data_IF_701736291183
#
_entry.id   IF_701736291183
#
_cell.length_a   1.000
_cell.length_b   1.000
_cell.length_c   1.000
_cell.angle_alpha   90.00
_cell.angle_beta   90.00
_cell.angle_gamma   90.00
#
_symmetry.space_group_name_H-M   'P 1'
#
loop_
_entity.id
_entity.type
_entity.pdbx_description
1 polymer ?
#
# COMPACT_ATOMS: atom_id res chain seq x y z
N UNK A 1 -10.58 -14.63 -1.59
CA UNK A 1 -9.65 -14.12 -0.57
C UNK A 1 -10.17 -13.87 0.80
N UNK A 2 -10.26 -14.18 1.70
CA UNK A 2 -11.03 -13.67 3.08
C UNK A 2 -10.28 -13.00 3.75
N UNK A 3 -11.25 -11.70 4.47
CA UNK A 3 -10.10 -10.94 5.50
C UNK A 3 -9.49 -11.06 6.28
N UNK A 4 -10.25 -12.21 7.33
CA UNK A 4 -8.78 -13.44 8.29
C UNK A 4 -8.05 -13.81 8.15
N UNK A 5 -7.33 -14.13 6.52
CA UNK A 5 -6.31 -14.51 5.93
C UNK A 5 -4.96 -12.90 6.03
N UNK A 6 -6.02 -11.86 5.40
CA UNK A 6 -5.04 -10.56 5.44
C UNK A 6 -5.21 -10.27 6.91
N UNK A 7 -5.82 -10.18 7.81
CA UNK A 7 -5.54 -9.97 9.38
C UNK A 7 -4.80 -10.89 9.92
N UNK A 8 -4.74 -12.16 9.56
CA UNK A 8 -3.27 -12.97 10.39
C UNK A 8 -2.15 -12.90 9.67
N UNK A 9 -2.58 -12.32 8.59
CA UNK A 9 -0.67 -12.30 7.43
C UNK A 9 -0.47 -11.18 8.11
N UNK A 10 -1.65 -9.37 8.39
CA UNK A 10 -0.86 -8.10 8.95
C UNK A 10 -0.83 -8.37 10.24
N UNK A 11 -0.87 -9.48 11.06
CA UNK A 11 -0.49 -9.54 12.72
C UNK A 11 0.66 -10.39 12.76
N UNK A 12 1.11 -10.90 11.62
CA UNK A 12 2.02 -11.56 11.85
C UNK A 12 3.64 -10.68 11.42
N UNK A 13 2.99 -9.91 10.09
CA UNK A 13 4.60 -8.75 9.42
C UNK A 13 4.57 -7.68 10.19
N UNK A 14 3.37 -6.88 11.09
CA UNK A 14 3.61 -6.49 12.25
C UNK A 14 4.25 -6.82 13.19
N UNK A 15 3.98 -8.59 13.90
CA UNK A 15 5.04 -8.86 14.81
C UNK A 15 6.47 -9.23 14.21
N UNK A 16 6.50 -8.84 13.11
CA UNK A 16 7.97 -9.17 12.41
C UNK A 16 8.31 -7.50 11.81
N UNK A 17 8.03 -6.66 12.41
CA UNK A 17 8.00 -5.17 11.42
C UNK A 17 9.45 -5.03 11.21
N UNK A 18 10.24 -5.38 12.21
CA UNK A 18 12.14 -5.33 11.84
C UNK A 18 12.80 -5.72 10.90
N UNK A 19 11.98 -6.99 10.20
CA UNK A 19 12.03 -7.83 9.21
C UNK A 19 10.95 -7.81 7.90
N UNK A 20 10.19 -7.39 8.20
CA UNK A 20 8.88 -7.15 7.16
C UNK A 20 9.15 -5.46 6.35
N UNK A 21 9.74 -4.35 7.12
CA UNK A 21 9.90 -3.66 6.26
C UNK A 21 11.24 -2.64 6.96
N UNK A 22 12.19 -3.34 6.11
CA UNK A 22 13.58 -2.89 6.53
C UNK A 22 13.97 -1.16 6.44
N UNK A 23 13.00 -0.80 5.37
CA UNK A 23 13.22 0.40 5.19
C UNK A 23 11.89 1.98 6.17
N UNK A 24 11.55 1.19 6.90
CA UNK A 24 10.76 1.70 8.01
C UNK A 24 9.28 2.29 7.74
N UNK A 25 9.15 3.49 8.17
CA UNK A 25 8.06 4.20 8.22
C UNK A 25 7.80 5.64 6.85
N UNK A 26 7.67 5.04 5.86
CA UNK A 26 7.56 6.56 4.42
C UNK A 26 6.65 7.56 5.03
N UNK A 27 7.03 8.99 5.27
CA UNK A 27 6.27 10.00 5.36
C UNK A 27 5.19 10.25 4.21
N UNK A 28 4.44 10.65 4.04
CA UNK A 28 3.54 10.50 3.23
C UNK A 28 3.63 11.85 2.15
N UNK A 29 4.04 12.76 2.84
CA UNK A 29 4.24 14.44 2.44
C UNK A 29 5.37 14.55 1.74
N UNK A 30 6.36 13.51 1.49
CA UNK A 30 7.52 13.54 0.22
C UNK A 30 6.68 12.80 -0.87
N UNK A 31 5.90 11.68 -1.03
CA UNK A 31 5.57 11.32 -1.81
C UNK A 31 4.17 12.20 -2.68
N UNK A 32 3.59 12.97 -1.41
CA UNK A 32 2.79 13.83 -2.57
C UNK A 32 3.30 14.88 -3.02
N UNK A 33 4.38 15.76 -2.34
CA UNK A 33 5.24 16.65 -3.05
C UNK A 33 6.08 16.68 -3.77
N UNK A 34 5.76 15.15 -4.50
CA UNK A 34 6.76 14.86 -5.42
C UNK A 34 5.67 14.33 -6.50
N UNK A 35 4.34 14.31 -6.43
CA UNK A 35 3.09 14.45 -7.07
C UNK A 35 2.82 15.55 -7.80
N UNK A 36 2.81 16.31 -6.69
CA UNK A 36 1.96 17.78 -7.29
C UNK A 36 2.87 18.34 -8.84
N UNK A 37 4.10 17.78 -9.05
CA UNK A 37 4.59 17.85 -10.22
C UNK A 37 4.50 16.75 -11.88
N UNK A 38 3.43 15.62 -11.39
CA UNK A 38 3.49 14.54 -12.78
C UNK A 38 2.00 14.44 -12.19
N UNK A 39 1.04 15.19 -13.17
CA UNK A 39 -0.31 15.12 -13.94
C UNK A 39 -0.69 13.87 -14.42
N UNK A 40 0.70 12.80 -14.27
CA UNK A 40 0.23 11.87 -15.66
C UNK A 40 -0.13 10.47 -14.55
N UNK A 41 -0.26 10.54 -13.57
CA UNK A 41 -0.52 9.25 -12.74
C UNK A 41 -1.59 9.06 -11.98
N UNK A 42 -2.15 10.30 -12.23
CA UNK A 42 -3.77 10.47 -11.98
C UNK A 42 -4.36 9.26 -13.11
N UNK A 43 -4.33 8.67 -14.03
CA UNK A 43 -5.15 8.05 -15.10
C UNK A 43 -4.62 6.67 -14.70
N UNK A 44 -3.65 6.38 -14.54
CA UNK A 44 -3.14 4.85 -14.04
C UNK A 44 -3.43 4.66 -12.66
N UNK A 45 -3.61 5.27 -12.26
CA UNK A 45 -3.84 5.40 -10.45
C UNK A 45 -5.43 4.63 -10.71
N UNK A 46 -5.82 5.35 -11.52
CA UNK A 46 -7.39 5.08 -11.60
C UNK A 46 -8.03 3.46 -11.64
N UNK A 47 -7.59 3.13 -12.90
CA UNK A 47 -7.07 1.77 -12.93
C UNK A 47 -6.54 0.54 -12.16
N UNK A 48 -5.89 1.37 -11.33
CA UNK A 48 -4.82 0.06 -10.11
C UNK A 48 -6.13 0.07 -8.98
N UNK A 49 -6.95 1.66 -8.18
CA UNK A 49 -7.63 1.35 -7.26
C UNK A 49 -9.23 1.20 -7.73
N UNK A 50 -9.41 0.87 -8.21
CA UNK A 50 -10.91 0.94 -8.88
C UNK A 50 -11.07 -0.35 -8.46
N UNK A 51 -10.80 -1.75 -8.02
CA UNK A 51 -11.19 -3.11 -7.52
C UNK A 51 -10.63 -3.40 -6.34
N UNK A 52 -10.11 -1.98 -5.44
CA UNK A 52 -9.99 -2.38 -4.60
C UNK A 52 -11.36 -2.70 -3.20
N UNK A 53 -11.49 -3.45 -2.61
CA UNK A 53 -12.13 -3.54 -1.44
C UNK A 53 -12.26 -2.85 -0.13
N UNK A 54 -12.14 -1.72 0.17
CA UNK A 54 -12.54 -1.33 1.33
C UNK A 54 -13.14 -1.59 2.24
N UNK A 55 -12.52 -1.88 3.04
CA UNK A 55 -13.87 -2.32 4.91
C UNK A 55 -13.07 -1.26 5.46
N UNK A 56 -14.16 -0.56 6.21
CA UNK A 56 -13.64 0.32 7.31
C UNK A 56 -14.04 -0.33 8.60
N UNK A 57 -13.07 -0.15 9.28
CA UNK A 57 -13.29 -0.74 10.83
C UNK A 57 -13.55 0.32 11.67
N UNK A 58 -13.75 0.14 13.40
CA UNK A 58 -13.17 1.57 13.90
C UNK A 58 -12.52 1.47 14.66
N UNK A 59 -11.52 0.52 13.87
CA UNK A 59 -10.07 0.74 14.68
C UNK A 59 -8.90 1.46 13.46
N UNK A 60 -9.56 0.80 12.55
CA UNK A 60 -8.65 0.63 11.07
C UNK A 60 -9.67 0.79 9.50
N UNK A 61 -8.65 1.09 8.60
CA UNK A 61 -9.31 0.90 7.21
C UNK A 61 -8.57 -0.12 6.29
N UNK A 62 -9.03 -1.12 6.29
CA UNK A 62 -8.40 -2.07 5.45
C UNK A 62 -8.77 -2.08 3.90
N UNK A 63 -7.96 -2.12 2.96
CA UNK A 63 -8.31 -1.70 1.10
C UNK A 63 -7.51 -3.14 0.68
N UNK A 64 -8.20 -4.26 0.09
CA UNK A 64 -7.85 -5.33 -0.53
C UNK A 64 -8.58 -5.54 -1.85
N UNK A 65 -7.34 -6.15 -2.26
CA UNK A 65 -7.87 -6.51 -3.94
C UNK A 65 -7.20 -8.09 -3.90
N UNK A 66 -7.51 -8.39 -5.16
CA UNK A 66 -6.77 -9.49 -5.35
C UNK A 66 -5.11 -9.44 -6.09
N UNK A 67 -4.66 -8.30 -6.04
CA UNK A 67 -3.39 -8.03 -6.15
C UNK A 67 -2.42 -7.48 -5.09
N UNK A 68 -2.89 -6.76 -4.14
CA UNK A 68 -2.87 -5.83 -2.84
C UNK A 68 -3.61 -6.01 -1.53
N UNK A 69 -2.97 -5.66 -0.70
CA UNK A 69 -3.67 -5.54 0.20
C UNK A 69 -3.01 -4.67 1.32
N UNK A 70 -3.79 -3.85 1.79
CA UNK A 70 -3.25 -2.64 2.80
C UNK A 70 -3.73 -2.32 3.92
N UNK A 71 -3.16 -1.78 4.67
CA UNK A 71 -4.15 -1.84 5.97
C UNK A 71 -3.64 0.23 6.66
N UNK A 72 -4.41 0.99 6.95
CA UNK A 72 -4.59 2.29 7.46
C UNK A 72 -5.26 2.07 8.89
N UNK A 73 -4.04 2.25 10.08
CA UNK A 73 -4.07 2.47 11.26
C UNK A 73 -4.14 3.65 12.02
N UNK A 74 -5.10 4.63 12.01
CA UNK A 74 -5.28 5.97 12.87
C UNK A 74 -4.95 5.75 13.91
N UNK A 75 -3.68 5.90 14.37
CA UNK A 75 -3.43 6.15 15.97
C UNK A 75 -3.00 7.44 16.40
N UNK A 76 -3.27 7.91 17.34
CA UNK A 76 -2.65 9.10 18.05
C UNK A 76 -1.53 9.14 18.72
N UNK A 77 -0.32 9.85 18.70
CA UNK A 77 0.99 9.55 19.17
C UNK A 77 1.07 11.09 19.95
N UNK A 78 1.57 11.32 20.89
CA UNK A 78 2.00 12.77 21.45
C UNK A 78 0.88 13.70 21.21
N UNK A 79 -0.05 13.84 21.09
CA UNK A 79 -1.39 14.09 20.82
C UNK A 79 -1.58 14.79 19.27
N UNK A 80 -0.92 13.66 18.16
CA UNK A 80 -0.94 14.28 16.98
C UNK A 80 -1.59 13.02 16.46
N UNK A 81 -2.73 13.02 15.70
CA UNK A 81 -3.06 11.97 14.85
C UNK A 81 -2.29 11.44 14.00
N UNK A 82 -2.34 10.71 14.05
CA UNK A 82 -0.79 9.80 12.81
C UNK A 82 -1.62 8.10 11.98
N UNK A 83 -1.48 8.57 10.76
CA UNK A 83 -1.91 7.36 10.35
C UNK A 83 -0.93 6.44 9.72
N UNK A 84 -0.90 5.03 10.35
CA UNK A 84 0.55 4.11 9.52
C UNK A 84 -0.53 2.93 8.33
N UNK A 85 -0.39 3.58 7.27
CA UNK A 85 -0.59 2.58 5.87
C UNK A 85 0.70 1.54 6.10
N UNK A 86 0.13 0.04 5.70
CA UNK A 86 1.14 -0.99 5.88
C UNK A 86 0.08 -1.30 4.09
N UNK A 87 1.61 -1.82 3.45
CA UNK A 87 1.18 -2.08 2.17
C UNK A 87 1.84 -3.57 1.50
N UNK A 88 1.19 -4.50 1.42
CA UNK A 88 1.51 -6.25 0.70
C UNK A 88 0.64 -6.31 -0.51
N UNK A 89 2.01 -6.62 -1.14
CA UNK A 89 1.32 -7.04 -2.71
C UNK A 89 1.54 -8.56 -2.61
N UNK A 90 0.58 -9.33 -3.72
CA UNK A 90 0.09 -10.41 -3.43
C UNK A 90 0.93 -10.75 -4.79
N UNK A 91 1.98 -12.00 -4.36
CA UNK A 91 3.04 -12.45 -5.82
C UNK A 91 2.50 -14.09 -6.20
N UNK A 92 1.28 -14.37 -5.73
CA UNK A 92 0.29 -15.50 -6.61
C UNK A 92 0.47 -16.26 -5.16
N UNK A 93 0.96 -16.87 -4.86
CA UNK A 93 0.93 -17.58 -3.40
C UNK A 93 1.11 -17.48 -2.65
N UNK A 94 1.77 -15.88 -1.84
CA UNK A 94 2.13 -15.68 -0.89
C UNK A 94 1.85 -14.20 -0.75
N UNK A 95 1.66 -13.44 0.24
CA UNK A 95 1.70 -11.64 0.20
C UNK A 95 3.37 -11.85 1.08
N UNK A 96 4.16 -10.47 0.19
CA UNK A 96 4.94 -10.25 0.70
C UNK A 96 4.75 -8.50 1.07
N UNK A 97 5.26 -8.21 2.48
CA UNK A 97 4.95 -6.92 2.75
C UNK A 97 6.29 -6.39 1.93
N UNK A 98 5.52 -4.96 1.10
CA UNK A 98 6.51 -3.82 0.26
C UNK A 98 6.87 -3.44 0.43
N UNK A 99 5.61 -2.45 1.57
CA UNK A 99 5.66 -1.09 1.84
C UNK A 99 5.11 -0.51 2.82
N UNK A 100 5.58 0.15 4.33
CA UNK A 100 5.31 1.29 4.87
C UNK A 100 5.29 2.55 4.88
N UNK A 101 3.70 3.33 5.37
CA UNK A 101 4.12 4.66 5.01
C UNK A 101 3.48 5.20 6.45
N UNK A 102 3.72 6.29 6.83
CA UNK A 102 3.02 6.70 7.84
C UNK A 102 2.11 8.55 6.87
N UNK A 103 1.17 9.01 8.10
CA UNK A 103 0.34 9.85 7.65
C UNK A 103 0.75 10.78 9.04
N UNK A 104 1.27 12.09 8.76
CA UNK A 104 1.60 12.56 10.41
C UNK A 104 0.94 13.96 10.21
N UNK A 105 -0.04 14.97 11.42
CA UNK A 105 -0.63 16.07 11.31
C UNK A 105 -1.46 16.19 10.01
N UNK A 106 -0.88 17.44 9.47
CA UNK A 106 -2.15 18.16 8.23
C UNK A 106 -2.11 17.10 7.07
N UNK A 107 -0.89 16.15 6.94
CA UNK A 107 -1.21 15.08 6.10
C UNK A 107 -2.26 13.90 6.17
N UNK A 108 -2.72 13.65 7.42
CA UNK A 108 -3.42 12.50 7.89
C UNK A 108 -5.08 13.18 7.31
N UNK A 109 -5.28 13.31 6.10
CA UNK A 109 -6.27 13.15 5.79
C UNK A 109 -6.68 12.15 4.63
N UNK A 110 -8.02 11.60 4.80
CA UNK A 110 -8.03 10.40 4.07
C UNK A 110 -8.25 9.94 2.56
N UNK A 111 -8.17 11.74 1.73
CA UNK A 111 -7.75 12.20 0.58
C UNK A 111 -6.56 11.80 0.42
N UNK A 112 -5.30 12.43 1.05
CA UNK A 112 -4.17 12.23 1.14
C UNK A 112 -3.64 11.05 1.51
N UNK A 113 -3.89 10.28 1.97
CA UNK A 113 -3.45 9.39 2.25
C UNK A 113 -3.80 8.15 1.40
N UNK A 114 -4.85 8.05 0.55
CA UNK A 114 -5.61 7.19 -0.32
C UNK A 114 -4.70 7.73 -1.24
N UNK A 115 -4.37 9.09 -1.98
CA UNK A 115 -3.61 9.85 -3.07
C UNK A 115 -2.26 8.91 -3.05
N UNK A 116 -1.35 9.21 -1.67
CA UNK A 116 -0.07 8.50 -1.85
C UNK A 116 -0.24 6.94 -1.90
N UNK A 117 -1.24 6.49 -0.95
CA UNK A 117 -0.90 4.45 -1.33
C UNK A 117 -1.56 4.70 -2.63
N UNK A 118 -2.15 5.22 -3.53
CA UNK A 118 -2.59 4.63 -4.71
C UNK A 118 -1.55 5.25 -5.45
N UNK A 119 -0.35 6.13 -5.69
CA UNK A 119 0.88 6.41 -5.95
C UNK A 119 1.86 5.27 -6.24
N UNK A 120 2.38 4.73 -4.54
CA UNK A 120 3.04 3.94 -4.49
C UNK A 120 2.60 2.35 -5.21
N UNK A 121 0.90 2.11 -5.14
CA UNK A 121 0.38 0.99 -5.66
C UNK A 121 0.46 1.15 -7.25
N UNK A 122 0.47 1.83 -7.69
CA UNK A 122 1.13 2.22 -9.45
C UNK A 122 2.27 1.99 -9.44
N UNK A 123 2.99 2.45 -8.70
CA UNK A 123 4.43 2.32 -8.88
C UNK A 123 4.71 1.19 -9.09
N UNK A 124 4.49 0.00 -7.66
CA UNK A 124 4.77 -0.94 -7.93
C UNK A 124 4.13 -1.99 -9.06
N UNK A 125 2.84 -1.63 -9.03
CA UNK A 125 2.31 -2.01 -10.37
C UNK A 125 2.68 -2.28 -11.54
N UNK A 126 3.54 -0.89 -12.03
CA UNK A 126 3.85 -0.81 -13.34
C UNK A 126 5.53 -1.39 -13.23
N UNK A 127 6.16 -1.38 -12.10
CA UNK A 127 7.44 -2.00 -11.68
C UNK A 127 7.11 -3.65 -11.64
N UNK A 128 6.00 -4.44 -11.59
CA UNK A 128 6.11 -5.62 -11.59
C UNK A 128 5.54 -5.93 -12.80
N UNK A 129 4.82 -4.89 -13.53
CA UNK A 129 4.29 -5.01 -15.37
C UNK A 129 5.48 -5.53 -16.29
N UNK A 130 6.40 -4.21 -15.73
CA UNK A 130 7.64 -3.77 -16.90
C UNK A 130 8.71 -5.59 -16.50
N UNK A 131 8.67 -5.94 -15.11
CA UNK A 131 9.23 -7.02 -14.97
C UNK A 131 8.28 -8.21 -15.46
N UNK A 132 7.23 -8.42 -15.49
CA UNK A 132 6.68 -9.41 -16.21
C UNK A 132 6.93 -9.71 -17.40
N UNK A 133 7.07 -8.13 -18.48
CA UNK A 133 7.53 -8.16 -20.13
C UNK A 133 8.67 -8.35 -20.16
N UNK A 134 9.82 -8.20 -18.93
CA UNK A 134 11.38 -8.44 -18.98
C UNK A 134 11.54 -10.04 -18.88
N UNK A 135 10.60 -10.20 -17.99
CA UNK A 135 10.30 -12.35 -18.08
C UNK A 135 10.16 -12.67 -19.18
N UNK A 136 10.98 -13.39 -20.37
CA UNK A 136 10.54 -13.71 -21.79
C UNK A 136 9.91 -14.76 -21.56
N UNK A 137 8.70 -15.00 -22.10
CA UNK A 137 7.96 -16.36 -21.96
C UNK A 137 8.98 -17.38 -22.19
N UNK A 138 9.27 -18.13 -20.98
CA UNK A 138 9.71 -19.53 -21.06
C UNK A 138 8.87 -20.20 -22.09
N UNK A 139 9.19 -20.35 -23.39
CA UNK A 139 8.91 -20.93 -24.46
C UNK A 139 9.19 -22.36 -24.02
N UNK A 140 8.42 -22.82 -23.49
CA UNK A 140 8.68 -24.78 -22.97
C UNK A 140 8.52 -25.16 -24.54
N UNK A 141 9.69 -25.77 -24.36
CA UNK A 141 10.18 -26.26 -25.75
C UNK A 141 9.69 -28.00 -25.72
#
# INVERSE_FOLDING_TARGET
MSLDFLEDFFRRSITNHNTAFPEGFLDISDVLARSALDFKAEELADSAVNDFIVSESSDKLTLFNTNFAVWLVPTLVDGEAITRGYIALNQGEEFSPELAFEASGKYNNSSLILEALRRYLCDIQDTEKELRALRPPSIDG
#
